data_IF_073172340360
#
_entry.id   IF_073172340360
#
_cell.length_a   1.000
_cell.length_b   1.000
_cell.length_c   1.000
_cell.angle_alpha   90.00
_cell.angle_beta   90.00
_cell.angle_gamma   90.00
#
_symmetry.space_group_name_H-M   'P 1'
#
loop_
_entity.id
_entity.type
_entity.pdbx_description
1 polymer ?
#
# COMPACT_ATOMS: atom_id res chain seq x y z
N UNK A 1 -49.93 77.33 42.41
CA UNK A 1 -50.05 78.46 43.66
C UNK A 1 -48.70 78.10 44.70
N UNK A 2 -47.65 79.23 44.73
CA UNK A 2 -46.87 79.41 45.64
C UNK A 2 -45.71 78.75 45.63
N UNK A 3 -44.66 79.32 45.28
CA UNK A 3 -43.27 79.79 45.89
C UNK A 3 -42.68 79.11 46.74
N UNK A 4 -41.20 78.78 46.74
CA UNK A 4 -40.44 79.74 47.16
C UNK A 4 -38.99 79.01 46.25
N UNK A 5 -38.11 80.24 45.31
CA UNK A 5 -37.37 81.30 45.65
C UNK A 5 -35.95 80.56 47.16
N UNK A 6 -34.82 80.28 46.88
CA UNK A 6 -33.67 81.33 46.82
C UNK A 6 -32.56 81.19 45.79
N UNK A 7 -32.20 81.52 45.38
CA UNK A 7 -30.72 82.34 44.65
C UNK A 7 -29.83 83.12 45.56
N UNK A 8 -28.46 82.33 45.34
CA UNK A 8 -27.72 82.74 46.53
C UNK A 8 -26.18 82.61 45.54
N UNK A 9 -25.45 83.84 46.03
CA UNK A 9 -24.52 84.62 45.31
C UNK A 9 -23.15 83.89 45.13
N UNK A 10 -22.44 83.20 44.06
CA UNK A 10 -21.15 83.59 43.35
C UNK A 10 -19.89 84.25 43.89
N UNK A 11 -19.08 83.17 44.14
CA UNK A 11 -17.38 83.98 43.66
C UNK A 11 -16.25 82.51 43.97
N UNK A 12 -15.97 82.05 42.95
CA UNK A 12 -14.64 82.20 42.69
C UNK A 12 -13.15 81.73 43.76
N UNK A 13 -12.24 81.02 42.78
CA UNK A 13 -11.57 80.20 41.57
C UNK A 13 -10.77 79.20 41.70
N UNK A 14 -10.31 78.78 40.43
CA UNK A 14 -8.79 78.05 40.10
C UNK A 14 -9.09 76.88 39.68
N UNK A 15 -8.63 76.81 38.08
CA UNK A 15 -7.75 75.93 37.68
C UNK A 15 -7.74 74.89 37.25
N UNK A 16 -8.06 74.44 36.11
CA UNK A 16 -8.44 73.14 35.52
C UNK A 16 -9.00 73.04 34.37
N UNK A 17 -8.23 73.10 33.04
CA UNK A 17 -7.77 72.43 31.43
C UNK A 17 -9.85 71.89 31.25
N UNK A 18 -10.25 72.80 29.98
CA UNK A 18 -11.02 72.19 29.35
C UNK A 18 -10.05 71.31 28.44
N UNK A 19 -10.50 70.11 28.92
CA UNK A 19 -9.78 68.58 27.81
C UNK A 19 -11.28 68.12 27.66
N UNK A 20 -11.77 68.00 26.08
CA UNK A 20 -12.90 67.40 25.20
C UNK A 20 -12.42 65.92 25.65
N UNK A 21 -13.12 65.42 26.65
CA UNK A 21 -13.39 64.16 26.36
C UNK A 21 -14.13 63.28 25.46
N UNK A 22 -13.01 62.97 24.88
CA UNK A 22 -13.55 61.67 23.48
C UNK A 22 -13.98 60.97 23.73
N UNK A 23 -15.10 60.26 23.56
CA UNK A 23 -16.18 59.60 24.07
C UNK A 23 -15.00 57.72 23.61
N UNK A 24 -14.91 57.21 24.95
CA UNK A 24 -13.89 55.96 25.13
C UNK A 24 -14.87 55.21 24.24
N UNK A 25 -14.85 55.10 23.12
CA UNK A 25 -15.71 53.80 22.45
C UNK A 25 -15.32 52.84 23.15
N UNK A 26 -16.52 51.98 23.80
CA UNK A 26 -16.22 50.40 24.38
C UNK A 26 -15.69 49.53 22.69
N UNK A 27 -14.67 48.97 23.47
CA UNK A 27 -14.63 47.62 22.49
C UNK A 27 -15.83 46.74 22.63
N UNK A 28 -16.02 46.16 21.26
CA UNK A 28 -16.74 45.29 21.29
C UNK A 28 -16.57 43.51 22.13
N UNK A 29 -16.92 43.60 23.23
CA UNK A 29 -16.64 42.13 23.87
C UNK A 29 -17.51 40.97 23.53
N UNK A 30 -18.32 41.08 22.08
CA UNK A 30 -19.18 39.78 22.00
C UNK A 30 -18.09 39.08 21.16
N UNK A 31 -18.15 38.11 22.01
CA UNK A 31 -16.97 36.62 21.02
C UNK A 31 -17.61 36.03 19.86
N UNK A 32 -17.85 35.92 18.55
CA UNK A 32 -18.11 35.35 17.40
C UNK A 32 -16.86 33.97 17.80
N UNK A 33 -17.96 33.08 17.15
CA UNK A 33 -17.61 31.77 17.17
C UNK A 33 -17.20 31.44 15.59
N UNK A 34 -16.72 30.12 15.00
CA UNK A 34 -15.98 30.06 13.57
C UNK A 34 -16.25 28.35 13.67
N UNK A 35 -17.02 28.11 12.94
CA UNK A 35 -16.41 26.40 12.67
C UNK A 35 -15.86 26.10 11.19
N UNK A 36 -14.97 25.16 11.42
CA UNK A 36 -14.32 24.62 10.31
C UNK A 36 -15.03 23.00 10.19
N UNK A 37 -15.55 23.02 9.20
CA UNK A 37 -16.26 21.39 8.43
C UNK A 37 -15.38 21.04 7.37
N UNK A 38 -15.10 19.70 7.86
CA UNK A 38 -14.77 18.60 6.76
C UNK A 38 -15.43 17.36 6.17
N UNK A 39 -15.48 17.33 5.24
CA UNK A 39 -16.37 16.10 5.13
C UNK A 39 -15.53 14.89 3.90
N UNK A 40 -15.30 14.17 4.55
CA UNK A 40 -15.03 12.57 4.17
C UNK A 40 -16.06 11.74 3.29
N UNK A 41 -15.83 11.32 2.06
CA UNK A 41 -16.66 11.12 1.41
C UNK A 41 -16.38 9.59 1.45
N UNK A 42 -17.96 8.69 1.04
CA UNK A 42 -17.63 7.62 1.18
C UNK A 42 -17.11 6.80 -0.04
N UNK A 43 -15.92 5.89 0.34
CA UNK A 43 -15.41 4.94 -0.58
C UNK A 43 -16.12 4.14 -1.68
N UNK A 44 -17.35 3.63 -1.35
CA UNK A 44 -18.18 2.72 -2.21
C UNK A 44 -18.67 3.34 -3.07
N UNK A 45 -18.38 4.59 -3.74
CA UNK A 45 -18.72 5.08 -4.90
C UNK A 45 -17.47 5.40 -5.20
N UNK A 46 -16.32 5.42 -5.13
CA UNK A 46 -14.96 6.01 -5.09
C UNK A 46 -14.16 4.99 -5.88
N UNK A 47 -14.25 4.56 -6.89
CA UNK A 47 -13.32 3.72 -7.72
C UNK A 47 -11.53 3.84 -7.54
N UNK A 48 -11.04 5.06 -7.31
CA UNK A 48 -9.94 5.20 -6.43
C UNK A 48 -9.14 4.75 -6.28
N UNK A 49 -10.03 4.00 -4.76
CA UNK A 49 -9.18 3.79 -4.20
C UNK A 49 -8.97 2.32 -3.86
N UNK A 50 -8.43 1.37 -4.34
CA UNK A 50 -8.28 0.10 -4.31
C UNK A 50 -7.05 -0.29 -4.00
N UNK A 51 -7.11 -1.65 -3.57
CA UNK A 51 -5.78 -2.96 -3.54
C UNK A 51 -5.93 -4.06 -4.72
N UNK A 52 -5.05 -3.86 -5.43
CA UNK A 52 -5.02 -4.03 -6.65
C UNK A 52 -3.54 -4.83 -6.68
N UNK A 53 -3.38 -6.24 -7.48
CA UNK A 53 -2.42 -6.36 -8.39
C UNK A 53 -2.35 -6.51 -9.72
N UNK A 54 -1.88 -5.53 -9.81
CA UNK A 54 -1.67 -5.70 -11.26
C UNK A 54 -1.17 -5.88 -12.28
N UNK A 55 -0.24 -6.79 -12.21
CA UNK A 55 0.37 -7.25 -12.76
C UNK A 55 1.58 -8.46 -11.99
N UNK A 56 1.69 -9.84 -12.40
CA UNK A 56 2.47 -11.11 -12.13
C UNK A 56 3.39 -11.24 -13.01
N UNK A 57 4.38 -12.17 -13.05
CA UNK A 57 5.66 -12.99 -13.40
C UNK A 57 4.99 -13.66 -14.11
N UNK A 58 5.40 -14.20 -15.73
CA UNK A 58 5.86 -15.49 -16.10
C UNK A 58 7.25 -15.74 -16.34
N UNK A 59 7.08 -17.44 -16.42
CA UNK A 59 8.73 -18.01 -16.42
C UNK A 59 8.39 -18.97 -17.50
N UNK A 60 9.08 -18.27 -18.50
CA UNK A 60 9.19 -19.43 -19.78
C UNK A 60 10.74 -19.93 -20.09
N UNK A 61 10.76 -21.25 -19.13
CA UNK A 61 11.81 -21.91 -19.34
C UNK A 61 12.21 -22.41 -20.63
N UNK A 62 11.15 -21.95 -21.91
CA UNK A 62 11.58 -22.27 -23.29
C UNK A 62 11.82 -23.51 -23.57
N UNK A 63 12.90 -24.29 -24.08
CA UNK A 63 13.06 -25.56 -24.81
C UNK A 63 13.97 -26.26 -23.74
N UNK A 64 13.55 -27.17 -23.05
CA UNK A 64 14.49 -27.99 -22.33
C UNK A 64 14.43 -29.52 -22.58
N UNK A 65 16.08 -29.82 -23.17
CA UNK A 65 16.14 -30.91 -23.09
C UNK A 65 15.62 -32.38 -22.29
N UNK A 66 15.37 -32.60 -22.51
CA UNK A 66 14.90 -34.36 -21.88
C UNK A 66 15.91 -34.80 -20.38
N UNK A 67 17.19 -34.73 -21.37
CA UNK A 67 18.25 -35.49 -20.56
C UNK A 67 18.73 -34.56 -19.24
N UNK A 68 18.53 -33.16 -19.50
CA UNK A 68 18.49 -32.28 -18.30
C UNK A 68 17.23 -32.06 -17.12
N UNK A 69 15.94 -33.00 -17.63
CA UNK A 69 15.17 -33.26 -16.86
C UNK A 69 15.14 -34.68 -16.05
N UNK A 70 15.81 -36.20 -16.40
CA UNK A 70 16.24 -37.11 -15.79
C UNK A 70 17.06 -37.11 -14.83
N UNK A 71 18.44 -35.92 -15.16
CA UNK A 71 19.32 -35.79 -14.56
C UNK A 71 18.90 -34.70 -13.20
N UNK A 72 17.91 -34.18 -13.17
CA UNK A 72 17.30 -33.78 -12.33
C UNK A 72 18.47 -31.96 -12.07
N UNK A 73 18.76 -31.18 -13.44
CA UNK A 73 19.47 -30.62 -13.38
C UNK A 73 19.09 -29.41 -13.10
N UNK A 74 19.79 -27.89 -13.00
CA UNK A 74 18.80 -26.90 -13.57
C UNK A 74 18.91 -26.09 -14.71
N UNK A 75 17.57 -25.16 -14.81
CA UNK A 75 17.38 -24.47 -15.82
C UNK A 75 17.33 -23.15 -15.68
N UNK A 76 18.32 -21.91 -16.08
CA UNK A 76 18.68 -20.69 -16.09
C UNK A 76 17.62 -20.00 -17.18
N UNK A 77 17.19 -19.17 -16.55
CA UNK A 77 16.17 -18.04 -17.65
C UNK A 77 16.31 -16.79 -17.25
N UNK A 78 17.23 -15.99 -18.35
CA UNK A 78 16.93 -14.62 -18.21
C UNK A 78 14.99 -14.06 -18.54
N UNK A 79 14.63 -13.30 -18.07
CA UNK A 79 13.58 -12.76 -17.96
C UNK A 79 13.81 -11.23 -18.52
N UNK A 80 12.58 -10.93 -19.35
CA UNK A 80 12.98 -9.77 -20.35
C UNK A 80 11.24 -9.45 -20.53
N UNK A 81 10.27 -10.29 -20.65
CA UNK A 81 8.87 -9.48 -20.71
C UNK A 81 8.14 -10.41 -19.86
N UNK A 82 7.21 -9.87 -19.31
CA UNK A 82 6.15 -10.11 -18.69
C UNK A 82 6.82 -10.63 -17.06
N UNK A 83 7.67 -9.91 -16.59
CA UNK A 83 8.44 -9.61 -15.46
C UNK A 83 8.51 -9.28 -14.47
N UNK A 84 7.62 -8.32 -14.03
CA UNK A 84 7.14 -7.44 -13.45
C UNK A 84 6.13 -8.33 -12.01
N UNK A 85 6.20 -7.40 -10.72
CA UNK A 85 5.06 -7.25 -10.24
C UNK A 85 4.58 -5.85 -9.69
N UNK A 86 3.37 -5.61 -10.34
CA UNK A 86 2.74 -4.44 -10.20
C UNK A 86 1.37 -4.46 -9.07
N UNK A 87 1.74 -3.97 -7.91
CA UNK A 87 0.73 -3.52 -7.05
C UNK A 87 0.43 -2.31 -6.86
N UNK A 88 -0.84 -2.10 -6.46
CA UNK A 88 -1.23 -0.63 -6.53
C UNK A 88 -2.42 -0.42 -4.99
N UNK A 89 -1.74 0.20 -4.43
CA UNK A 89 -2.26 0.39 -2.58
C UNK A 89 -2.82 2.27 -2.81
N UNK A 90 -3.75 2.06 -3.27
CA UNK A 90 -4.25 3.39 -3.33
C UNK A 90 -5.63 3.51 -1.76
N UNK A 91 -5.87 2.63 -0.87
CA UNK A 91 -6.46 2.66 0.06
C UNK A 91 -6.53 3.86 1.23
N UNK A 92 -7.15 4.35 1.47
CA UNK A 92 -7.23 5.42 2.83
C UNK A 92 -7.04 4.67 4.20
N UNK A 93 -6.94 2.91 3.97
CA UNK A 93 -6.41 2.48 5.62
C UNK A 93 -4.82 2.81 5.74
N UNK A 94 -4.37 2.76 7.16
CA UNK A 94 -2.94 2.73 7.19
C UNK A 94 -2.53 1.02 7.05
N UNK A 95 -3.61 0.02 6.97
CA UNK A 95 -3.36 -0.95 6.92
C UNK A 95 -2.90 -1.15 5.45
N UNK A 96 -1.36 -2.44 5.73
CA UNK A 96 -0.78 -3.01 5.10
C UNK A 96 -1.74 -4.05 3.88
N UNK A 97 -0.69 -4.89 3.34
CA UNK A 97 -0.72 -6.12 2.94
C UNK A 97 -0.43 -7.03 2.67
N UNK A 98 -0.61 -8.16 1.87
CA UNK A 98 0.26 -9.60 1.98
C UNK A 98 -0.05 -10.40 0.64
N UNK A 99 1.36 -10.38 -0.23
CA UNK A 99 1.00 -11.08 -1.57
C UNK A 99 1.62 -12.34 -1.01
N UNK A 100 0.98 -13.37 -2.08
CA UNK A 100 1.44 -14.99 -1.52
C UNK A 100 0.78 -15.45 -3.05
N UNK A 101 2.27 -16.83 -3.20
CA UNK A 101 1.38 -17.15 -4.44
C UNK A 101 1.20 -18.81 -3.86
N UNK A 102 -0.31 -19.02 -3.69
CA UNK A 102 -0.96 -20.47 -3.58
C UNK A 102 -1.17 -21.37 -4.84
N UNK A 103 -1.78 -22.58 -4.42
CA UNK A 103 -1.86 -23.46 -5.27
C UNK A 103 -1.40 -24.03 -6.81
N UNK A 104 0.33 -24.18 -6.22
CA UNK A 104 1.28 -24.05 -7.48
C UNK A 104 1.06 -25.72 -8.31
N UNK A 105 0.62 -25.61 -9.00
CA UNK A 105 0.50 -27.00 -10.04
C UNK A 105 2.00 -27.70 -10.54
N UNK A 106 2.01 -29.02 -10.95
CA UNK A 106 2.78 -29.92 -11.74
C UNK A 106 3.20 -29.05 -12.81
N UNK A 107 4.21 -29.11 -13.53
CA UNK A 107 4.16 -28.68 -14.78
C UNK A 107 3.37 -30.04 -15.93
N UNK A 108 2.62 -29.36 -16.76
CA UNK A 108 1.76 -31.00 -17.31
C UNK A 108 1.97 -31.13 -18.55
N UNK A 109 1.72 -31.59 -19.56
CA UNK A 109 1.61 -32.31 -20.99
C UNK A 109 0.64 -33.69 -20.75
N UNK A 110 -0.69 -33.29 -21.37
CA UNK A 110 -1.18 -34.31 -21.28
C UNK A 110 -1.30 -34.98 -19.58
N UNK A 111 -1.06 -36.42 -19.69
CA UNK A 111 -0.99 -37.03 -18.32
C UNK A 111 0.85 -37.09 -17.88
N UNK A 112 1.38 -36.94 -18.62
CA UNK A 112 2.95 -36.42 -18.45
C UNK A 112 3.25 -35.43 -17.05
N UNK A 113 3.51 -35.63 -16.29
CA UNK A 113 4.08 -34.50 -15.26
C UNK A 113 5.45 -34.09 -14.78
N UNK A 114 6.01 -33.04 -14.48
CA UNK A 114 6.90 -32.77 -14.24
C UNK A 114 6.70 -31.98 -12.75
N UNK A 115 7.69 -32.45 -11.70
CA UNK A 115 7.84 -31.20 -10.44
C UNK A 115 9.29 -30.57 -11.06
N UNK A 116 8.93 -29.27 -10.03
CA UNK A 116 10.16 -28.84 -10.02
C UNK A 116 10.36 -27.34 -8.67
N UNK A 117 11.32 -26.99 -8.89
CA UNK A 117 11.41 -25.63 -7.80
C UNK A 117 11.89 -24.09 -8.85
N UNK A 118 10.85 -23.36 -8.83
CA UNK A 118 11.22 -22.17 -9.44
C UNK A 118 11.94 -21.07 -8.02
N UNK A 119 13.14 -20.78 -8.50
CA UNK A 119 13.72 -19.86 -7.80
C UNK A 119 14.06 -18.70 -8.80
N UNK A 120 13.92 -17.41 -7.48
CA UNK A 120 14.18 -16.06 -8.96
C UNK A 120 14.83 -15.33 -7.41
N UNK A 121 15.24 -13.97 -7.51
CA UNK A 121 15.48 -12.46 -7.26
C UNK A 121 14.97 -11.43 -7.41
N UNK A 122 13.61 -11.20 -6.97
CA UNK A 122 13.06 -9.80 -7.02
C UNK A 122 13.77 -8.48 -7.44
N UNK A 123 13.88 -7.43 -7.57
CA UNK A 123 14.52 -6.28 -7.02
C UNK A 123 13.86 -5.61 -6.50
N UNK A 124 13.73 -4.34 -5.08
CA UNK A 124 13.39 -3.88 -4.56
C UNK A 124 11.66 -3.79 -4.93
N UNK A 125 10.86 -3.37 -4.70
CA UNK A 125 9.61 -2.58 -5.11
C UNK A 125 10.13 -0.83 -5.24
N UNK A 126 9.65 -0.48 -6.46
CA UNK A 126 9.58 1.22 -6.66
C UNK A 126 8.59 1.39 -7.33
N UNK A 127 8.21 2.89 -6.67
CA UNK A 127 7.36 3.69 -7.07
C UNK A 127 7.92 4.50 -8.10
N UNK A 128 7.04 5.67 -8.99
CA UNK A 128 7.73 6.72 -9.86
C UNK A 128 8.26 7.88 -9.14
N UNK A 129 8.39 8.21 -8.03
CA UNK A 129 8.90 8.44 -7.40
C UNK A 129 10.16 8.26 -6.22
N UNK A 130 10.79 6.86 -6.54
CA UNK A 130 11.68 6.63 -5.51
C UNK A 130 11.08 5.25 -4.92
N UNK A 131 12.12 4.96 -4.01
CA UNK A 131 12.07 3.36 -3.05
C UNK A 131 10.03 3.19 -2.72
N UNK A 132 10.02 2.11 -2.13
CA UNK A 132 8.67 1.97 -1.49
C UNK A 132 8.56 1.32 0.07
N UNK A 133 8.70 2.40 0.18
CA UNK A 133 8.98 2.64 2.05
C UNK A 133 7.84 1.62 2.62
N UNK A 134 7.93 0.75 3.79
CA UNK A 134 6.92 -0.57 3.92
C UNK A 134 7.00 -1.42 2.79
N UNK A 135 7.27 -1.43 2.08
CA UNK A 135 7.20 -2.89 1.00
C UNK A 135 8.52 -3.60 0.75
N UNK A 136 8.20 -4.98 0.69
CA UNK A 136 9.50 -5.73 1.38
C UNK A 136 9.09 -7.00 0.64
N UNK A 137 10.19 -8.02 -0.29
CA UNK A 137 10.09 -9.16 -0.24
C UNK A 137 10.26 -9.83 0.94
N UNK A 138 9.74 -11.31 1.27
CA UNK A 138 9.94 -12.06 2.30
C UNK A 138 11.22 -12.43 2.13
N UNK A 139 11.55 -12.81 1.32
CA UNK A 139 12.96 -12.92 1.12
C UNK A 139 13.89 -12.23 0.08
N UNK A 140 14.85 -12.15 0.37
CA UNK A 140 15.81 -11.85 -0.90
C UNK A 140 15.97 -12.87 -2.41
N UNK A 141 15.84 -14.21 -2.29
CA UNK A 141 15.41 -14.81 -3.42
C UNK A 141 14.20 -15.53 -2.31
N UNK A 142 13.58 -15.70 -3.55
CA UNK A 142 12.14 -16.32 -3.66
C UNK A 142 12.22 -17.97 -4.18
N UNK A 143 11.48 -18.85 -3.51
CA UNK A 143 11.39 -20.12 -4.08
C UNK A 143 10.15 -20.47 -3.97
N UNK A 144 9.66 -21.01 -4.67
CA UNK A 144 8.43 -21.86 -5.34
C UNK A 144 8.12 -23.36 -5.94
N UNK A 145 7.64 -24.01 -4.55
CA UNK A 145 7.82 -25.69 -4.88
C UNK A 145 6.65 -25.62 -5.75
N UNK A 146 6.81 -26.37 -6.73
CA UNK A 146 5.68 -26.86 -7.79
C UNK A 146 5.57 -28.60 -8.34
N UNK A 147 4.75 -29.53 -7.61
CA UNK A 147 3.18 -28.73 -7.16
C UNK A 147 3.75 -28.51 -5.31
N UNK A 148 2.45 -27.53 -4.69
CA UNK A 148 2.55 -27.30 -3.79
C UNK A 148 0.55 -26.56 -3.20
N UNK A 149 0.39 -27.23 -2.16
CA UNK A 149 -0.45 -26.76 -1.53
C UNK A 149 -0.23 -25.80 -0.59
N UNK A 150 0.89 -25.68 0.02
CA UNK A 150 1.34 -24.61 0.47
C UNK A 150 1.18 -22.99 0.17
N UNK A 151 0.67 -22.03 1.07
CA UNK A 151 0.54 -20.76 0.91
C UNK A 151 2.16 -20.11 0.86
N UNK A 152 2.51 -19.79 0.17
CA UNK A 152 3.84 -18.52 0.18
C UNK A 152 4.14 -17.64 0.37
N UNK A 153 4.15 -16.58 1.91
CA UNK A 153 3.90 -15.58 1.23
C UNK A 153 5.20 -14.80 0.83
N UNK A 154 4.96 -14.17 0.43
CA UNK A 154 6.31 -13.69 -0.98
C UNK A 154 7.06 -12.10 -0.49
N UNK A 155 5.46 -11.49 -0.60
CA UNK A 155 6.00 -9.63 -0.38
C UNK A 155 4.88 -9.34 0.55
N UNK A 156 5.22 -8.48 1.41
CA UNK A 156 4.33 -7.48 2.43
C UNK A 156 4.63 -6.14 2.27
N UNK A 157 3.33 -5.04 2.73
CA UNK A 157 3.41 -4.11 3.20
C UNK A 157 3.04 -3.22 4.04
N UNK A 158 3.77 -2.78 4.78
CA UNK A 158 3.21 -2.17 6.22
C UNK A 158 1.79 -0.80 5.81
N UNK A 159 1.59 -0.88 4.87
CA UNK A 159 0.65 0.44 4.70
C UNK A 159 1.30 1.53 4.68
N UNK A 160 2.40 2.12 4.99
CA UNK A 160 3.19 3.70 4.95
C UNK A 160 3.43 4.48 3.81
N UNK A 161 3.39 3.72 2.68
CA UNK A 161 3.36 4.09 1.82
C UNK A 161 2.37 3.39 0.66
N UNK A 162 1.47 4.89 -0.25
CA UNK A 162 0.70 4.31 -0.99
C UNK A 162 0.88 4.80 -2.59
N UNK A 163 0.18 4.15 -3.52
CA UNK A 163 0.33 4.01 -4.95
C UNK A 163 0.42 3.16 -5.60
N UNK A 164 0.96 3.28 -6.59
CA UNK A 164 1.62 1.86 -7.67
C UNK A 164 3.37 1.79 -7.31
N UNK A 165 3.64 0.87 -7.11
CA UNK A 165 5.03 0.05 -7.02
C UNK A 165 5.20 -1.27 -8.18
N UNK A 166 6.33 -1.38 -8.73
CA UNK A 166 6.62 -2.38 -9.82
C UNK A 166 7.92 -3.08 -8.83
N UNK A 167 7.88 -4.13 -9.15
CA UNK A 167 9.24 -5.39 -8.37
C UNK A 167 9.51 -5.92 -10.17
N UNK A 168 10.38 -6.32 -10.51
CA UNK A 168 11.15 -6.42 -11.72
C UNK A 168 12.01 -7.38 -11.33
N UNK A 169 12.07 -9.07 -11.78
CA UNK A 169 12.67 -9.94 -11.75
C UNK A 169 13.39 -10.31 -13.12
N UNK A 170 14.70 -10.50 -12.78
CA UNK A 170 15.89 -10.08 -14.65
C UNK A 170 15.69 -11.87 -14.30
N UNK A 171 15.85 -12.94 -13.16
CA UNK A 171 16.19 -14.04 -14.06
C UNK A 171 15.59 -14.80 -12.93
N UNK A 172 15.57 -16.31 -13.66
CA UNK A 172 14.74 -17.26 -12.56
C UNK A 172 15.06 -18.54 -13.19
N UNK A 173 15.39 -19.83 -11.87
CA UNK A 173 16.41 -20.78 -12.16
C UNK A 173 15.18 -22.25 -11.71
N UNK A 174 15.16 -22.74 -12.84
CA UNK A 174 13.69 -24.13 -12.64
C UNK A 174 14.73 -25.30 -12.23
N UNK A 175 14.97 -25.58 -11.08
CA UNK A 175 15.32 -26.95 -10.74
C UNK A 175 14.05 -27.94 -10.71
N UNK A 176 14.27 -29.44 -11.48
CA UNK A 176 13.73 -30.61 -11.75
C UNK A 176 13.84 -31.60 -10.62
N UNK A 177 12.52 -32.23 -9.61
CA UNK A 177 12.73 -32.54 -8.69
C UNK A 177 11.97 -34.05 -8.95
N UNK A 178 11.61 -34.31 -9.95
CA UNK A 178 10.40 -35.67 -10.53
C UNK A 178 10.35 -34.90 -11.17
N UNK A 179 9.31 -36.48 -12.08
CA UNK A 179 8.95 -36.50 -13.30
C UNK A 179 8.10 -37.62 -13.48
N UNK A 180 7.25 -38.12 -13.88
CA UNK A 180 6.78 -38.91 -14.97
C UNK A 180 7.26 -39.78 -16.10
N UNK A 181 6.67 -40.68 -16.74
CA UNK A 181 6.90 -40.48 -17.74
C UNK A 181 7.07 -39.29 -18.81
N UNK A 182 7.78 -38.72 -19.87
CA UNK A 182 8.14 -37.25 -19.95
C UNK A 182 7.81 -37.69 -21.66
N UNK A 183 7.09 -36.95 -22.54
CA UNK A 183 6.69 -37.06 -23.51
C UNK A 183 7.25 -35.47 -24.32
N UNK A 184 7.40 -35.44 -25.56
CA UNK A 184 7.55 -34.16 -26.27
C UNK A 184 6.30 -33.67 -26.67
N UNK A 185 6.63 -32.07 -26.09
CA UNK A 185 5.37 -31.59 -25.87
C UNK A 185 5.70 -30.47 -24.84
N UNK A 186 4.87 -28.99 -24.67
CA UNK A 186 4.66 -28.06 -24.04
C UNK A 186 3.83 -28.11 -22.59
N UNK A 187 5.12 -28.36 -21.61
CA UNK A 187 4.61 -28.16 -20.15
C UNK A 187 3.96 -27.50 -19.50
N UNK A 188 2.87 -26.75 -18.95
CA UNK A 188 2.66 -25.65 -18.37
C UNK A 188 2.11 -25.67 -16.55
N UNK A 189 2.45 -24.78 -15.59
CA UNK A 189 2.19 -24.87 -14.26
C UNK A 189 1.59 -23.53 -14.29
N UNK A 190 0.36 -23.91 -13.31
CA UNK A 190 0.23 -22.67 -12.95
C UNK A 190 0.54 -22.00 -11.57
N UNK A 191 0.57 -20.40 -11.36
CA UNK A 191 0.93 -20.27 -10.42
C UNK A 191 -0.35 -19.17 -9.49
N UNK A 192 -1.06 -19.45 -8.47
CA UNK A 192 -1.97 -18.52 -8.28
C UNK A 192 -1.32 -17.41 -7.13
N UNK A 193 -1.29 -16.04 -7.47
CA UNK A 193 -0.76 -14.64 -6.79
C UNK A 193 -1.73 -14.38 -6.51
N UNK A 194 -2.14 -13.83 -4.91
CA UNK A 194 -2.98 -13.89 -3.90
C UNK A 194 -2.59 -12.74 -3.48
N UNK A 195 -3.44 -11.26 -3.90
CA UNK A 195 -2.96 -9.97 -3.48
C UNK A 195 -4.11 -10.14 -2.24
N UNK A 196 -3.75 -9.82 -0.67
CA UNK A 196 -4.59 -9.75 0.64
C UNK A 196 -5.09 -8.56 1.33
N UNK A 197 -5.46 -7.63 2.35
CA UNK A 197 -5.05 -6.64 3.13
C UNK A 197 -4.57 -7.47 3.88
N UNK A 198 -3.39 -6.64 4.47
CA UNK A 198 -3.18 -7.78 5.80
C UNK A 198 -4.37 -7.50 7.10
N UNK A 199 -4.29 -8.24 8.00
CA UNK A 199 -5.06 -7.91 9.08
C UNK A 199 -5.01 -7.49 10.09
N UNK A 200 -5.25 -6.13 11.06
CA UNK A 200 -4.68 -5.64 11.77
C UNK A 200 -4.55 -6.49 12.99
N UNK A 201 -3.28 -6.94 13.96
CA UNK A 201 -3.77 -7.74 14.57
C UNK A 201 -4.70 -7.19 15.87
N UNK A 202 -5.58 -7.51 16.78
CA UNK A 202 -6.50 -7.16 17.32
C UNK A 202 -5.63 -7.20 18.81
N UNK A 203 -4.39 -6.65 19.26
CA UNK A 203 -3.46 -6.62 20.20
C UNK A 203 -2.87 -4.74 20.11
N UNK A 204 -4.00 -3.71 20.42
CA UNK A 204 -3.39 -2.63 21.24
C UNK A 204 -4.72 -1.93 21.42
N UNK A 205 -5.63 -2.37 22.85
CA UNK A 205 -6.18 -1.35 23.35
C UNK A 205 -6.81 -1.74 24.71
N UNK A 206 -5.83 -1.38 25.86
CA UNK A 206 -6.19 -1.44 27.04
C UNK A 206 -5.34 -0.30 27.66
N UNK A 207 -6.30 1.02 27.59
CA UNK A 207 -6.25 2.08 28.01
C UNK A 207 -5.88 2.05 29.70
#
# INVERSE_FOLDING_TARGET
>A
MKLFSKLNLLTLVLGGTLVLSVPMVKADTTNQQSTATLNIQDESTDTTAKLSLDEVPSFPFNNVKAGTIFSGQSVDQGLTNNNHVVVTDTRLSNIGWNLAVTNTTAFVNGDSKINGTIQFTPSAFQFSDGAAEGWTWSKAQTSLELPSSVSNQVATSTGAKKGTATSTIQHATLKFNGHDAIVPGSYTANLTWNLTAATKDSSTESE
#
